data_IF_277407339502
#
_entry.id   IF_277407339502
#
_cell.length_a   1.000
_cell.length_b   1.000
_cell.length_c   1.000
_cell.angle_alpha   90.00
_cell.angle_beta   90.00
_cell.angle_gamma   90.00
#
_symmetry.space_group_name_H-M   'P 1'
#
loop_
_entity.id
_entity.type
_entity.pdbx_description
1 polymer ?
#
# COMPACT_ATOMS: atom_id res chain seq x y z
N UNK A 1 7.08 0.86 15.59
CA UNK A 1 6.95 0.90 14.41
C UNK A 1 6.09 -0.22 14.30
N UNK A 2 4.95 -0.03 14.20
CA UNK A 2 3.64 -1.52 13.95
C UNK A 2 2.55 -0.23 13.80
N UNK A 3 2.51 0.62 12.95
CA UNK A 3 1.37 1.55 12.18
C UNK A 3 1.58 1.63 11.18
N UNK A 4 0.44 0.62 10.58
CA UNK A 4 0.21 0.99 8.99
C UNK A 4 -0.17 2.62 8.69
N UNK A 5 0.91 2.72 7.73
CA UNK A 5 0.52 4.14 7.68
C UNK A 5 0.81 4.42 5.90
N UNK A 6 -0.47 4.10 4.97
CA UNK A 6 0.33 4.43 3.36
C UNK A 6 1.10 5.85 2.62
N UNK A 7 0.86 6.47 3.71
CA UNK A 7 1.53 7.96 3.78
C UNK A 7 3.05 8.03 3.18
N UNK A 8 3.55 7.26 3.92
CA UNK A 8 4.74 6.55 3.97
C UNK A 8 5.14 6.49 2.22
N UNK A 9 4.46 6.52 1.59
CA UNK A 9 4.72 6.26 0.00
C UNK A 9 3.88 7.13 -1.36
N UNK A 10 3.62 8.37 -0.27
CA UNK A 10 3.81 9.46 -1.26
C UNK A 10 4.59 9.63 -2.26
N UNK A 11 4.34 10.55 -3.46
CA UNK A 11 5.86 11.22 -4.06
C UNK A 11 6.52 12.00 -3.11
N UNK A 12 6.11 12.74 -2.22
CA UNK A 12 7.17 13.59 -1.69
C UNK A 12 7.81 13.24 -0.46
N UNK A 13 7.23 12.01 -0.11
CA UNK A 13 7.70 11.26 1.02
C UNK A 13 9.32 10.13 0.40
N UNK A 14 8.87 10.15 -0.72
CA UNK A 14 9.97 8.89 -1.31
C UNK A 14 10.78 9.88 -2.09
N UNK A 15 10.98 10.95 -1.93
CA UNK A 15 12.41 11.98 -2.78
C UNK A 15 13.45 11.95 -1.56
N UNK A 16 14.01 11.75 -2.25
CA UNK A 16 15.86 11.03 -1.49
C UNK A 16 15.74 9.97 -0.59
N UNK A 17 14.25 9.25 -0.48
CA UNK A 17 14.87 7.52 -0.03
C UNK A 17 15.80 6.69 -0.69
N UNK A 18 16.71 6.66 -0.08
CA UNK A 18 18.07 5.51 -0.08
C UNK A 18 17.15 4.15 -0.72
N UNK A 19 17.89 3.81 -2.12
CA UNK A 19 17.11 2.67 -3.14
C UNK A 19 17.03 1.14 -2.20
N UNK A 20 17.98 1.30 -1.41
CA UNK A 20 17.48 -0.14 -0.46
C UNK A 20 16.35 0.00 0.68
N UNK A 21 16.05 0.93 1.30
CA UNK A 21 15.31 1.36 1.96
C UNK A 21 13.54 0.29 2.29
N UNK A 22 13.80 0.11 1.28
CA UNK A 22 12.05 -0.66 0.70
C UNK A 22 12.21 -1.73 -0.42
N UNK A 23 12.68 -2.83 -0.51
CA UNK A 23 12.94 -4.44 -1.11
C UNK A 23 12.25 -5.51 -0.73
N UNK A 24 10.74 -5.05 -0.99
CA UNK A 24 9.90 -6.17 -0.17
C UNK A 24 9.85 -7.80 -1.80
N UNK A 25 10.35 -7.45 -2.29
CA UNK A 25 10.94 -8.63 -3.60
C UNK A 25 12.31 -8.89 -3.57
N UNK A 26 13.57 -8.48 -2.45
CA UNK A 26 14.62 -8.68 -2.94
C UNK A 26 15.19 -7.24 -3.93
N UNK A 27 16.86 -7.46 -3.63
CA UNK A 27 17.56 -6.46 -5.08
C UNK A 27 18.32 -7.27 -5.21
N UNK A 28 19.62 -6.69 -6.87
CA UNK A 28 19.82 -7.48 -7.05
C UNK A 28 20.05 -8.76 -7.78
N UNK A 29 20.75 -9.53 -8.79
CA UNK A 29 21.29 -10.49 -9.67
C UNK A 29 19.95 -11.71 -9.36
N UNK A 30 19.31 -11.58 -8.18
CA UNK A 30 18.91 -12.74 -7.05
C UNK A 30 17.22 -12.25 -7.07
N UNK A 31 17.11 -10.90 -7.08
CA UNK A 31 15.71 -10.61 -7.02
C UNK A 31 14.21 -11.45 -7.09
N UNK A 32 13.11 -11.26 -6.94
CA UNK A 32 12.14 -12.05 -7.08
C UNK A 32 11.52 -11.62 -8.47
N UNK A 33 11.75 -12.58 -9.71
CA UNK A 33 11.62 -13.03 -11.41
C UNK A 33 10.08 -12.17 -11.37
N UNK A 34 9.15 -12.79 -10.19
CA UNK A 34 7.82 -12.63 -10.69
C UNK A 34 7.11 -10.77 -9.97
N UNK A 35 8.30 -10.20 -9.28
CA UNK A 35 7.69 -8.99 -9.10
C UNK A 35 7.17 -8.19 -9.48
N UNK A 36 6.94 -8.08 -11.29
CA UNK A 36 6.09 -7.30 -12.23
C UNK A 36 4.83 -7.68 -12.13
N UNK A 37 4.35 -9.50 -11.90
CA UNK A 37 3.69 -9.84 -11.74
C UNK A 37 2.43 -9.80 -10.64
N UNK A 38 3.20 -9.75 -9.45
CA UNK A 38 2.69 -9.47 -8.16
C UNK A 38 2.16 -8.33 -7.97
N UNK A 39 3.09 -7.52 -8.36
CA UNK A 39 1.87 -6.06 -8.31
C UNK A 39 0.66 -5.81 -9.23
N UNK A 40 1.15 -6.45 -10.14
CA UNK A 40 -0.43 -6.39 -11.29
C UNK A 40 -1.45 -6.85 -10.60
N UNK A 41 -0.93 -8.17 -10.34
CA UNK A 41 -2.33 -8.92 -9.75
C UNK A 41 -2.92 -8.53 -8.31
N UNK A 42 -1.66 -7.92 -7.39
CA UNK A 42 -2.24 -7.42 -6.24
C UNK A 42 -3.37 -6.37 -6.33
N UNK A 43 -3.11 -5.27 -7.21
CA UNK A 43 -3.90 -4.44 -7.62
C UNK A 43 -5.18 -5.07 -8.46
N UNK A 44 -4.96 -5.53 -9.67
CA UNK A 44 -6.39 -6.51 -9.71
C UNK A 44 -7.01 -7.00 -8.96
N UNK A 45 -6.46 -8.16 -8.02
CA UNK A 45 -7.41 -8.53 -6.63
C UNK A 45 -8.71 -7.37 -6.43
N UNK A 46 -7.51 -6.15 -5.52
CA UNK A 46 -7.64 -5.16 -4.79
C UNK A 46 -8.82 -4.46 -5.38
N UNK A 47 -8.20 -4.41 -6.63
CA UNK A 47 -9.22 -3.16 -7.62
C UNK A 47 -10.82 -3.62 -7.77
N UNK A 48 -10.55 -4.95 -8.56
CA UNK A 48 -11.74 -6.16 -8.32
C UNK A 48 -12.40 -5.96 -7.17
N UNK A 49 -12.48 -6.83 -6.14
CA UNK A 49 -12.78 -5.98 -4.49
C UNK A 49 -13.53 -5.65 -4.31
N UNK A 50 -12.40 -4.00 -4.43
CA UNK A 50 -13.35 -3.04 -4.25
C UNK A 50 -14.45 -2.75 -5.18
N UNK A 51 -14.41 -2.80 -6.14
CA UNK A 51 -15.48 -2.57 -7.02
C UNK A 51 -17.07 -3.75 -6.95
N UNK A 52 -16.53 -4.83 -6.26
CA UNK A 52 -17.54 -5.65 -6.70
C UNK A 52 -18.50 -5.94 -5.41
N UNK A 53 -17.53 -5.52 -3.85
CA UNK A 53 -18.24 -6.23 -2.57
C UNK A 53 -18.38 -4.79 -1.37
N UNK A 54 -16.61 -3.91 -2.18
CA UNK A 54 -16.83 -2.72 -1.06
C UNK A 54 -17.71 -1.60 -1.61
N UNK A 55 -18.56 -1.62 -2.39
CA UNK A 55 -19.75 -0.77 -2.69
C UNK A 55 -20.97 -0.68 -1.79
N UNK A 56 -21.55 -1.46 -1.14
CA UNK A 56 -21.71 -1.70 0.17
C UNK A 56 -21.31 -1.38 1.85
N UNK A 57 -20.14 -1.62 1.43
CA UNK A 57 -19.21 -1.79 2.97
C UNK A 57 -19.03 -0.58 3.26
N UNK A 58 -19.95 0.00 4.15
CA UNK A 58 -19.53 1.41 4.89
C UNK A 58 -18.14 1.36 5.56
N UNK A 59 -16.95 2.37 5.43
CA UNK A 59 -16.01 1.85 5.22
C UNK A 59 -15.63 2.07 7.43
N UNK A 60 -15.76 0.98 7.62
CA UNK A 60 -15.37 1.02 9.27
C UNK A 60 -14.13 1.92 9.69
N UNK A 61 -13.74 2.61 9.15
CA UNK A 61 -12.45 3.41 9.31
C UNK A 61 -12.86 5.01 9.25
N UNK A 62 -13.79 5.25 9.53
CA UNK A 62 -13.84 6.88 9.38
C UNK A 62 -13.13 7.60 10.33
N UNK A 63 -12.70 9.00 9.90
CA UNK A 63 -11.89 9.59 10.88
C UNK A 63 -12.19 9.39 12.70
N UNK A 64 -11.28 9.30 13.49
CA UNK A 64 -11.91 9.84 14.66
C UNK A 64 -12.47 11.17 14.79
N UNK A 65 -13.31 11.50 15.46
CA UNK A 65 -14.41 12.18 15.84
C UNK A 65 -13.21 12.86 17.11
N UNK A 66 -12.71 13.75 16.56
CA UNK A 66 -12.10 14.86 17.60
C UNK A 66 -13.20 15.32 18.41
N UNK A 67 -13.94 15.15 19.29
CA UNK A 67 -14.81 16.04 20.17
C UNK A 67 -13.58 17.11 20.51
N UNK A 68 -14.49 18.60 20.11
CA UNK A 68 -14.42 19.71 20.60
C UNK A 68 -14.85 19.50 21.86
N UNK A 69 -13.64 19.77 23.25
CA UNK A 69 -14.49 19.87 24.77
C UNK A 69 -13.23 20.39 25.38
#
# INVERSE_FOLDING_TARGET
>A
TEQFNPDNFLPETCIGRHPFVYIPFSAGPRNCIGQKFAILEEKAVISTGLRKFLGDAQPRFGPKQMNAH
#
